data_IF_282821577731
#
_entry.id   IF_282821577731
#
_cell.length_a   1.000
_cell.length_b   1.000
_cell.length_c   1.000
_cell.angle_alpha   90.00
_cell.angle_beta   90.00
_cell.angle_gamma   90.00
#
_symmetry.space_group_name_H-M   'P 1'
#
loop_
_entity.id
_entity.type
_entity.pdbx_description
1 polymer ?
#
# COMPACT_ATOMS: atom_id res chain seq x y z
N UNK A 1 -21.54 49.70 13.20
CA UNK A 1 -21.88 49.79 11.82
C UNK A 1 -21.60 48.42 11.16
N UNK A 2 -21.72 46.93 11.36
CA UNK A 2 -21.66 46.22 10.16
C UNK A 2 -22.50 45.94 9.38
N UNK A 3 -21.51 45.76 8.02
CA UNK A 3 -22.11 46.19 6.86
C UNK A 3 -22.17 44.51 6.10
N UNK A 4 -23.91 44.76 6.17
CA UNK A 4 -24.59 43.30 5.94
C UNK A 4 -24.59 42.82 4.41
N UNK A 5 -23.66 42.69 4.06
CA UNK A 5 -23.55 42.36 2.42
C UNK A 5 -23.88 40.75 2.21
N UNK A 6 -25.16 40.65 1.76
CA UNK A 6 -25.64 39.68 1.25
C UNK A 6 -25.52 39.74 -0.49
N UNK A 7 -24.97 38.53 -1.11
CA UNK A 7 -24.20 38.09 -2.18
C UNK A 7 -25.54 37.07 -2.16
N UNK A 8 -25.68 37.64 -3.95
CA UNK A 8 -27.02 36.92 -4.56
C UNK A 8 -26.15 35.49 -5.73
N UNK A 9 -25.95 34.82 -4.71
CA UNK A 9 -25.65 33.72 -5.29
C UNK A 9 -26.96 32.52 -5.52
N UNK A 10 -26.63 32.12 -7.27
CA UNK A 10 -27.84 31.53 -7.45
C UNK A 10 -26.83 29.65 -7.25
N UNK A 11 -28.34 28.93 -6.93
CA UNK A 11 -27.89 27.73 -6.52
C UNK A 11 -26.91 26.69 -7.62
N UNK A 12 -27.63 27.32 -8.99
CA UNK A 12 -26.59 26.68 -10.19
C UNK A 12 -25.24 26.73 -9.57
N UNK A 13 -24.63 27.72 -9.36
CA UNK A 13 -23.33 28.13 -9.12
C UNK A 13 -23.19 27.41 -8.45
N UNK A 14 -23.64 27.17 -7.73
CA UNK A 14 -23.12 26.21 -6.10
C UNK A 14 -22.70 25.13 -6.98
N UNK A 15 -24.15 24.69 -7.00
CA UNK A 15 -23.61 22.91 -8.13
C UNK A 15 -23.00 22.66 -8.79
N UNK A 16 -22.33 23.49 -9.44
CA UNK A 16 -21.30 23.43 -10.58
C UNK A 16 -20.01 23.25 -9.42
N UNK A 17 -19.76 24.35 -8.77
CA UNK A 17 -18.56 24.39 -7.79
C UNK A 17 -18.10 23.36 -7.08
N UNK A 18 -18.96 22.63 -6.12
CA UNK A 18 -19.71 21.17 -5.57
C UNK A 18 -19.60 20.07 -6.28
N UNK A 19 -20.05 20.26 -7.77
CA UNK A 19 -19.60 19.08 -9.07
C UNK A 19 -17.96 18.73 -8.80
N UNK A 20 -17.09 19.86 -9.39
CA UNK A 20 -15.99 20.05 -9.65
C UNK A 20 -15.26 19.84 -8.42
N UNK A 21 -16.05 19.76 -7.18
CA UNK A 21 -14.83 19.51 -6.32
C UNK A 21 -15.07 18.43 -5.67
N UNK A 22 -16.06 17.45 -6.03
CA UNK A 22 -16.37 16.18 -5.84
C UNK A 22 -15.24 15.08 -7.45
N UNK A 23 -15.26 16.05 -8.38
CA UNK A 23 -14.28 15.41 -9.45
C UNK A 23 -12.67 15.17 -9.28
N UNK A 24 -12.55 15.94 -7.77
CA UNK A 24 -11.11 15.87 -7.15
C UNK A 24 -10.90 14.78 -6.23
N UNK A 25 -10.18 13.71 -6.95
CA UNK A 25 -9.53 11.98 -6.76
C UNK A 25 -10.49 11.31 -6.22
N UNK A 26 -11.28 10.02 -6.32
CA UNK A 26 -11.79 9.12 -5.59
C UNK A 26 -11.32 8.24 -4.90
N UNK A 27 -10.01 8.41 -4.79
CA UNK A 27 -9.01 7.77 -3.69
C UNK A 27 -8.71 8.16 -2.81
N UNK A 28 -9.55 7.72 -2.02
CA UNK A 28 -9.32 8.07 -0.21
C UNK A 28 -7.26 7.30 0.19
N UNK A 29 -6.74 8.08 0.29
CA UNK A 29 -5.32 8.10 1.00
C UNK A 29 -5.58 7.80 2.66
N UNK A 30 -5.60 6.76 3.10
CA UNK A 30 -5.48 6.47 4.19
C UNK A 30 -3.88 6.55 4.92
N UNK A 31 -3.45 7.61 5.57
CA UNK A 31 -2.31 7.67 5.41
C UNK A 31 -2.24 7.01 6.82
N UNK A 32 -1.50 5.76 7.15
CA UNK A 32 -1.32 4.80 8.27
C UNK A 32 0.24 5.66 8.71
N UNK A 33 0.01 5.93 10.32
CA UNK A 33 1.39 6.13 10.74
C UNK A 33 1.45 5.22 11.83
N UNK A 34 2.86 4.25 11.99
CA UNK A 34 3.37 3.34 12.61
C UNK A 34 4.37 4.03 13.55
N UNK A 35 4.65 3.63 14.92
CA UNK A 35 6.04 3.91 15.55
C UNK A 35 6.85 2.69 14.34
N UNK A 36 8.23 3.11 15.10
CA UNK A 36 9.16 2.08 15.07
C UNK A 36 9.32 0.71 15.05
N UNK A 37 9.63 -0.65 14.31
CA UNK A 37 9.42 -2.03 15.10
C UNK A 37 7.65 -1.97 14.92
N UNK A 38 6.81 -1.08 15.26
CA UNK A 38 5.02 -1.79 14.93
C UNK A 38 4.33 -2.49 13.67
N UNK A 39 5.43 -2.31 12.78
CA UNK A 39 5.27 -2.96 11.41
C UNK A 39 6.40 -3.70 11.02
N UNK A 40 6.29 -4.55 10.06
CA UNK A 40 6.87 -5.37 8.97
C UNK A 40 5.90 -6.00 7.99
N UNK A 41 6.22 -6.18 6.71
CA UNK A 41 6.01 -5.94 5.43
C UNK A 41 6.36 -7.94 5.37
N UNK A 42 5.88 -8.31 4.82
CA UNK A 42 6.02 -10.23 4.93
C UNK A 42 5.63 -10.32 3.33
N UNK A 43 6.37 -10.73 2.98
CA UNK A 43 6.09 -11.35 0.97
C UNK A 43 6.35 -12.98 1.09
N UNK A 44 5.44 -13.50 0.34
CA UNK A 44 5.76 -15.04 -0.41
C UNK A 44 5.84 -15.25 -1.94
N UNK A 45 6.52 -15.26 -2.46
CA UNK A 45 6.82 -15.72 -4.28
C UNK A 45 7.29 -16.68 -4.48
N UNK A 46 7.35 -17.26 -5.98
CA UNK A 46 7.96 -18.24 -6.42
C UNK A 46 8.70 -17.24 -7.32
N UNK A 47 10.22 -18.09 -7.07
CA UNK A 47 11.22 -17.66 -8.15
C UNK A 47 11.93 -18.89 -8.85
N UNK A 48 12.14 -18.14 -10.05
CA UNK A 48 13.41 -19.76 -11.16
C UNK A 48 14.92 -18.64 -11.05
N UNK A 49 15.11 -19.91 -10.38
CA UNK A 49 17.19 -19.56 -10.74
C UNK A 49 17.67 -20.79 -11.35
N UNK A 50 18.86 -20.19 -12.05
CA UNK A 50 19.50 -21.07 -12.80
C UNK A 50 21.09 -21.69 -12.47
N UNK A 51 21.11 -23.20 -11.94
CA UNK A 51 22.32 -22.96 -11.38
C UNK A 51 22.96 -24.03 -12.09
N UNK A 52 23.83 -23.96 -12.59
CA UNK A 52 25.03 -25.25 -13.07
C UNK A 52 24.03 -25.23 -14.73
N UNK A 53 23.28 -24.28 -15.39
CA UNK A 53 22.51 -24.44 -16.30
C UNK A 53 21.09 -25.30 -16.16
N UNK A 54 20.88 -25.42 -14.72
CA UNK A 54 19.49 -26.15 -14.76
C UNK A 54 18.65 -25.23 -13.97
N UNK A 55 17.42 -24.70 -14.61
CA UNK A 55 16.59 -23.91 -14.38
C UNK A 55 15.39 -24.36 -13.48
N UNK A 56 15.53 -24.27 -11.83
CA UNK A 56 14.63 -24.73 -10.88
C UNK A 56 13.48 -23.47 -10.49
N UNK A 57 12.77 -24.16 -10.07
CA UNK A 57 11.66 -23.14 -9.15
C UNK A 57 11.82 -23.50 -8.15
N UNK A 58 11.62 -22.53 -7.41
CA UNK A 58 11.96 -22.31 -5.52
C UNK A 58 10.74 -21.32 -4.92
N UNK A 59 10.96 -21.04 -3.82
CA UNK A 59 10.01 -20.57 -3.03
C UNK A 59 11.00 -19.05 -1.91
N UNK A 60 10.57 -18.07 -2.07
CA UNK A 60 11.01 -16.93 -1.17
C UNK A 60 10.37 -16.23 -0.18
N UNK A 61 10.54 -16.50 0.99
CA UNK A 61 10.20 -15.70 1.83
C UNK A 61 10.71 -14.17 2.43
N UNK A 62 9.96 -13.05 2.21
CA UNK A 62 10.68 -12.11 2.43
C UNK A 62 10.34 -11.42 3.72
N UNK A 63 10.73 -10.73 4.48
CA UNK A 63 10.38 -10.14 5.61
C UNK A 63 10.95 -8.12 5.20
N UNK A 64 10.13 -7.46 5.04
CA UNK A 64 11.20 -6.19 5.17
C UNK A 64 10.07 -5.28 6.71
N UNK A 65 11.15 -4.03 7.10
CA UNK A 65 11.35 -3.78 7.85
C UNK A 65 10.91 -2.27 7.21
N UNK A 66 9.58 -1.58 7.08
CA UNK A 66 9.63 -0.56 6.35
C UNK A 66 10.18 1.04 7.00
N UNK A 67 10.20 0.63 7.92
CA UNK A 67 10.90 2.10 8.43
C UNK A 67 12.54 2.18 8.49
N UNK A 68 13.05 1.39 7.96
CA UNK A 68 14.77 1.03 7.49
C UNK A 68 14.79 -0.43 6.24
N UNK A 69 16.00 0.03 5.64
CA UNK A 69 16.30 -0.43 4.62
C UNK A 69 16.74 -2.24 4.87
N UNK A 70 15.88 -2.14 5.92
CA UNK A 70 16.14 -3.92 6.38
C UNK A 70 15.48 -4.87 5.49
N UNK A 71 15.67 -5.89 4.98
CA UNK A 71 15.33 -7.03 4.54
C UNK A 71 15.61 -8.30 5.16
N UNK A 72 14.99 -9.90 5.22
CA UNK A 72 15.44 -10.65 5.74
C UNK A 72 14.77 -11.19 4.75
N UNK A 73 15.82 -12.41 4.23
CA UNK A 73 14.68 -13.43 3.26
C UNK A 73 14.93 -14.78 3.35
N UNK A 74 14.90 -15.91 2.83
CA UNK A 74 14.77 -17.30 3.35
C UNK A 74 14.00 -17.73 2.00
N UNK A 75 15.09 -18.80 1.37
CA UNK A 75 14.46 -19.67 0.45
C UNK A 75 14.33 -20.98 0.19
N UNK A 76 13.00 -21.65 0.24
CA UNK A 76 12.63 -22.74 0.30
C UNK A 76 12.76 -23.41 -1.19
N UNK A 77 13.04 -25.05 -1.02
CA UNK A 77 12.59 -26.09 -2.28
C UNK A 77 11.38 -26.63 -2.45
N UNK A 78 10.19 -25.98 -0.95
CA UNK A 78 9.02 -26.27 -1.50
C UNK A 78 7.93 -25.28 -1.18
N UNK A 79 6.73 -25.53 -0.88
CA UNK A 79 5.67 -24.47 -0.40
C UNK A 79 4.93 -25.08 0.46
N UNK A 80 5.15 -26.06 1.18
CA UNK A 80 4.52 -27.51 2.26
C UNK A 80 4.23 -25.47 3.99
N UNK A 81 2.87 -25.66 3.72
CA UNK A 81 2.85 -24.88 4.99
C UNK A 81 2.70 -25.76 6.41
N UNK A 82 3.42 -26.48 5.86
CA UNK A 82 3.65 -27.71 7.39
C UNK A 82 4.84 -27.37 8.11
N UNK A 83 5.88 -25.93 7.88
CA UNK A 83 6.81 -25.48 8.22
C UNK A 83 6.18 -24.14 9.09
N UNK A 84 5.08 -23.69 9.42
CA UNK A 84 4.65 -22.89 9.78
C UNK A 84 3.20 -23.17 10.99
N UNK A 85 3.38 -24.81 11.16
CA UNK A 85 2.33 -25.33 12.07
C UNK A 85 3.03 -25.57 13.41
N UNK A 86 3.42 -25.04 14.05
CA UNK A 86 3.66 -25.31 15.67
C UNK A 86 2.23 -25.97 16.38
#
# INVERSE_FOLDING_TARGET
MARNIQYAIKFRTVAHYWSKMKEKAKEAFIKQNYALGARVKFDFGEVKLEIEGVVKTYYLAVWASPASDYYWAYLYTNQKKAVFQA
#
